data_IF_161496152662
#
_entry.id   IF_161496152662
#
_cell.length_a   1.000
_cell.length_b   1.000
_cell.length_c   1.000
_cell.angle_alpha   90.00
_cell.angle_beta   90.00
_cell.angle_gamma   90.00
#
_symmetry.space_group_name_H-M   'P 1'
#
loop_
_entity.id
_entity.type
_entity.pdbx_description
1 polymer ?
#
# COMPACT_ATOMS: atom_id res chain seq x y z
N UNK A 1 2.07 -5.62 -1.76
CA UNK A 1 1.00 -4.07 -1.34
C UNK A 1 0.15 -4.40 -2.91
N UNK A 2 -1.24 -4.58 -2.99
CA UNK A 2 -2.10 -4.70 -3.85
C UNK A 2 -2.96 -3.13 -3.89
N UNK A 3 -4.07 -2.63 -4.62
CA UNK A 3 -4.83 -1.78 -4.90
C UNK A 3 -5.34 -1.29 -4.04
N UNK A 4 -5.72 -2.05 -2.96
CA UNK A 4 -6.19 -1.77 -1.42
C UNK A 4 -6.40 -2.71 -0.42
N UNK A 5 -4.94 -2.86 -0.42
CA UNK A 5 -4.78 -4.54 0.41
C UNK A 5 -2.85 -4.49 0.72
N UNK A 6 -2.22 -4.14 2.08
CA UNK A 6 -0.95 -4.35 2.09
C UNK A 6 -1.07 -5.59 3.46
N UNK A 7 -0.61 -6.57 2.65
CA UNK A 7 -0.30 -7.67 3.54
C UNK A 7 1.01 -7.62 3.72
N UNK A 8 1.80 -8.50 4.95
CA UNK A 8 3.08 -8.97 5.26
C UNK A 8 3.24 -10.56 5.82
N UNK A 9 3.85 -11.05 5.02
CA UNK A 9 4.02 -12.60 6.41
C UNK A 9 5.70 -12.46 6.38
N UNK A 10 5.47 -13.14 7.56
CA UNK A 10 6.49 -13.78 7.95
C UNK A 10 7.51 -14.93 7.70
N UNK A 11 8.32 -15.77 6.47
CA UNK A 11 8.33 -16.68 6.13
C UNK A 11 9.82 -17.24 6.77
N UNK A 12 9.82 -18.61 7.11
CA UNK A 12 11.23 -19.16 6.90
C UNK A 12 11.32 -20.29 5.96
N UNK A 13 12.78 -20.30 5.45
CA UNK A 13 12.99 -21.27 4.48
C UNK A 13 13.98 -22.35 4.84
N UNK A 14 13.50 -23.41 4.90
CA UNK A 14 14.56 -24.77 5.56
C UNK A 14 14.13 -25.62 4.52
N UNK A 15 15.26 -26.80 4.14
CA UNK A 15 15.29 -27.53 3.17
C UNK A 15 14.39 -27.32 1.61
N UNK A 16 13.99 -26.08 1.35
CA UNK A 16 13.56 -25.59 0.05
C UNK A 16 11.82 -25.82 0.73
N UNK A 17 11.76 -26.02 1.81
CA UNK A 17 10.40 -26.15 2.42
C UNK A 17 10.25 -24.59 2.63
N UNK A 18 8.61 -23.73 2.38
CA UNK A 18 8.72 -22.97 3.01
C UNK A 18 7.78 -22.51 3.89
N UNK A 19 7.66 -22.11 5.13
CA UNK A 19 6.81 -21.85 5.74
C UNK A 19 6.14 -20.65 6.72
N UNK A 20 5.14 -20.41 6.78
CA UNK A 20 4.74 -19.04 7.17
C UNK A 20 4.58 -19.56 8.57
N UNK A 21 5.42 -18.33 8.97
CA UNK A 21 5.08 -18.06 10.57
C UNK A 21 4.41 -17.10 11.78
N UNK A 22 3.84 -16.19 10.40
CA UNK A 22 2.70 -15.46 10.64
C UNK A 22 2.74 -14.42 9.85
N UNK A 23 1.31 -13.60 9.50
CA UNK A 23 0.87 -12.96 8.64
C UNK A 23 -0.32 -11.53 8.92
N UNK A 24 0.48 -10.39 8.69
CA UNK A 24 -0.16 -9.26 9.43
C UNK A 24 -0.45 -8.71 7.76
N UNK A 25 -1.77 -7.24 8.54
CA UNK A 25 -1.76 -6.22 6.91
C UNK A 25 -2.78 -5.48 7.84
N UNK A 26 -3.56 -4.59 6.83
CA UNK A 26 -4.10 -3.69 6.58
C UNK A 26 -4.93 -4.04 5.43
N UNK A 27 -5.86 -4.43 5.52
CA UNK A 27 -6.97 -4.94 4.00
C UNK A 27 -7.94 -3.71 3.82
N UNK A 28 -7.76 -2.30 4.39
CA UNK A 28 -8.10 -1.03 3.49
C UNK A 28 -6.91 0.28 3.26
N UNK A 29 -5.54 -0.52 3.43
CA UNK A 29 -4.63 0.34 3.05
C UNK A 29 -4.05 0.00 1.93
N UNK A 30 -3.74 0.58 0.68
CA UNK A 30 -3.41 -0.07 -0.87
C UNK A 30 -2.74 1.46 -1.80
N UNK A 31 -2.78 0.62 -2.72
CA UNK A 31 -2.28 1.92 -3.55
C UNK A 31 -3.27 2.90 -3.95
N UNK A 32 -4.64 2.48 -4.01
CA UNK A 32 -5.67 3.68 -3.76
C UNK A 32 -5.60 4.86 -3.07
N UNK A 33 -5.17 4.33 -1.87
CA UNK A 33 -4.74 5.73 -1.19
C UNK A 33 -3.47 6.36 -1.41
N UNK A 34 -2.84 5.98 -2.15
CA UNK A 34 -1.62 6.37 -2.74
C UNK A 34 -1.92 7.44 -3.76
N UNK A 35 -2.53 7.00 -4.44
CA UNK A 35 -3.17 7.38 -5.75
C UNK A 35 -4.42 8.79 -5.56
N UNK A 36 -4.77 8.48 -5.05
CA UNK A 36 -6.03 9.77 -4.09
C UNK A 36 -4.81 10.88 -3.54
N UNK A 37 -4.36 10.69 -2.64
CA UNK A 37 -3.61 11.39 -2.13
C UNK A 37 -2.56 12.56 -3.07
N UNK A 38 -2.11 11.70 -4.18
CA UNK A 38 -1.39 12.41 -5.62
C UNK A 38 -2.66 12.91 -6.21
N UNK A 39 -3.62 12.75 -6.56
CA UNK A 39 -5.00 13.27 -7.09
C UNK A 39 -5.34 14.97 -6.48
N UNK A 40 -5.51 14.42 -5.06
CA UNK A 40 -5.67 15.54 -4.36
C UNK A 40 -4.60 16.45 -4.07
N UNK A 41 -3.53 16.05 -4.16
CA UNK A 41 -2.23 17.05 -4.06
C UNK A 41 -2.10 18.00 -5.73
N UNK A 42 -2.44 17.29 -6.65
CA UNK A 42 -2.63 18.11 -8.02
C UNK A 42 -3.90 18.88 -8.34
N UNK A 43 -4.92 18.55 -7.64
CA UNK A 43 -6.12 19.41 -7.61
C UNK A 43 -6.00 20.38 -6.83
N UNK A 44 -5.23 21.02 -5.20
CA UNK A 44 -4.95 22.10 -5.01
C UNK A 44 -4.08 22.69 -5.45
N UNK A 45 -2.99 22.29 -6.37
CA UNK A 45 -1.63 22.98 -7.24
C UNK A 45 -3.12 23.79 -7.84
N UNK A 46 -3.95 22.89 -8.78
CA UNK A 46 -4.59 23.81 -10.56
C UNK A 46 -5.32 24.56 -9.89
N UNK A 47 -5.93 24.49 -8.43
CA UNK A 47 -6.91 24.83 -7.68
C UNK A 47 -6.67 26.28 -6.78
N UNK A 48 -5.29 26.35 -6.75
CA UNK A 48 -4.53 27.69 -6.08
C UNK A 48 -4.36 28.75 -7.21
N UNK A 49 -5.27 29.98 -7.44
CA UNK A 49 -4.65 30.46 -8.47
C UNK A 49 -3.11 31.14 -8.49
N UNK A 50 -2.44 31.01 -9.35
CA UNK A 50 -1.54 32.03 -9.46
C UNK A 50 -1.15 33.22 -9.12
N UNK A 51 -0.69 33.55 -8.04
CA UNK A 51 -0.30 35.03 -7.29
C UNK A 51 0.15 36.08 -8.19
#
# INVERSE_FOLDING_TARGET
MGGGTFDVSLLTIEDGIFEVKATAGDTHLGGEDFDNRVVDFCIQDFKQPAH
#
